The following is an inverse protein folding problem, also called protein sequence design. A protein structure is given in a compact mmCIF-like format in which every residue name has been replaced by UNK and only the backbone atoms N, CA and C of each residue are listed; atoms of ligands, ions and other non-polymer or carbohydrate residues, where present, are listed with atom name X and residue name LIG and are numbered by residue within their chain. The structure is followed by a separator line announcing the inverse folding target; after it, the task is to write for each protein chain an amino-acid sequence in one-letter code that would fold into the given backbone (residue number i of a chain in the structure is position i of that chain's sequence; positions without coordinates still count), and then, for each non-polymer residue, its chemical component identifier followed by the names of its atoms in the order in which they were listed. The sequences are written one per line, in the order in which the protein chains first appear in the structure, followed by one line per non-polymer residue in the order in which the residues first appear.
data_IF_030541063325
#
_entry.id   IF_030541063325
#
_cell.length_a   1.000
_cell.length_b   1.000
_cell.length_c   1.000
_cell.angle_alpha   90.00
_cell.angle_beta   90.00
_cell.angle_gamma   90.00
#
_symmetry.space_group_name_H-M   'P 1'
#
loop_
_entity.id
_entity.type
_entity.pdbx_description
1 polymer ?
#
# COMPACT_ATOMS: atom_id res chain seq x y z
N UNK A 1 26.13 0.07 -8.60
CA UNK A 1 25.84 1.18 -8.71
C UNK A 1 25.87 2.56 -8.06
N UNK A 2 26.36 3.60 -8.70
CA UNK A 2 25.79 4.36 -7.69
C UNK A 2 24.54 5.20 -7.74
N UNK A 3 23.47 5.55 -6.98
CA UNK A 3 21.86 6.46 -7.04
C UNK A 3 22.49 7.49 -7.77
N UNK A 4 21.89 7.78 -8.97
CA UNK A 4 21.53 9.05 -9.50
C UNK A 4 21.21 10.24 -8.16
N UNK A 5 21.57 11.46 -8.02
CA UNK A 5 21.14 12.28 -6.56
C UNK A 5 19.50 13.00 -7.59
N UNK A 6 18.79 12.41 -6.83
CA UNK A 6 17.18 13.04 -6.81
C UNK A 6 16.67 14.26 -6.53
N UNK A 7 16.64 15.03 -7.29
CA UNK A 7 15.99 16.67 -6.41
C UNK A 7 15.26 16.10 -5.75
N UNK A 8 15.30 17.38 -4.38
CA UNK A 8 14.18 17.29 -3.08
C UNK A 8 13.08 17.40 -3.38
N UNK A 9 12.61 16.42 -3.75
CA UNK A 9 10.98 16.05 -3.59
C UNK A 9 10.52 16.65 -2.85
N UNK A 10 9.48 17.56 -2.51
CA UNK A 10 8.45 18.43 -1.40
C UNK A 10 7.03 17.40 -1.20
N UNK A 11 7.02 17.35 -0.33
CA UNK A 11 5.45 16.36 -0.22
C UNK A 11 4.28 17.43 -0.70
N UNK A 12 3.31 16.75 -1.52
CA UNK A 12 2.15 17.73 -1.83
C UNK A 12 1.63 17.91 -0.64
N UNK A 13 1.34 19.02 0.06
CA UNK A 13 0.91 19.61 1.54
C UNK A 13 -0.79 19.46 1.56
N UNK A 14 -0.86 20.59 -0.33
CA UNK A 14 -2.05 20.68 -0.34
C UNK A 14 -3.48 20.30 0.45
N UNK A 15 -3.46 18.90 0.73
CA UNK A 15 -4.59 18.18 1.04
C UNK A 15 -4.44 17.58 2.64
N UNK A 16 -3.84 18.19 3.41
CA UNK A 16 -3.71 17.62 4.50
C UNK A 16 -4.84 17.46 5.55
N UNK A 17 -5.78 18.62 5.61
CA UNK A 17 -7.04 18.91 6.21
C UNK A 17 -8.34 17.67 6.13
N UNK A 18 -7.88 17.37 4.34
CA UNK A 18 -8.82 16.33 4.03
C UNK A 18 -7.99 14.60 4.60
N UNK A 19 -7.04 14.64 4.73
CA UNK A 19 -6.63 13.45 4.91
C UNK A 19 -6.63 13.12 6.23
N UNK A 20 -6.74 13.81 7.50
CA UNK A 20 -6.82 14.36 8.58
C UNK A 20 -8.60 13.29 9.26
N UNK A 21 -9.37 14.38 7.87
CA UNK A 21 -11.15 13.84 8.37
C UNK A 21 -10.74 12.51 7.74
N UNK A 22 -10.41 12.12 6.64
CA UNK A 22 -10.84 10.52 6.47
C UNK A 22 -10.21 9.89 7.45
N UNK A 23 -9.33 10.36 8.00
CA UNK A 23 -8.19 8.84 8.89
C UNK A 23 -9.41 8.74 10.15
N UNK A 24 -9.67 10.03 10.65
CA UNK A 24 -10.85 9.60 12.29
C UNK A 24 -12.09 9.35 11.37
N UNK A 25 -12.24 9.24 10.09
CA UNK A 25 -13.87 8.51 10.13
C UNK A 25 -13.48 7.07 9.74
N UNK A 26 -12.37 6.56 9.01
CA UNK A 26 -11.89 5.58 8.76
C UNK A 26 -11.29 4.54 10.23
N UNK A 27 -10.43 5.09 11.02
CA UNK A 27 -11.02 4.63 12.56
C UNK A 27 -11.94 4.30 13.19
N UNK A 28 -13.03 5.18 13.15
CA UNK A 28 -14.32 5.12 13.87
C UNK A 28 -14.98 3.72 13.37
N UNK A 29 -14.72 3.58 11.88
CA UNK A 29 -14.77 2.18 11.30
C UNK A 29 -14.68 0.75 11.47
N UNK A 30 -12.89 1.39 11.73
CA UNK A 30 -12.24 -0.08 12.01
C UNK A 30 -12.63 -0.32 13.57
N UNK A 31 -12.19 0.70 14.63
CA UNK A 31 -12.48 0.45 16.08
C UNK A 31 -11.08 0.44 16.26
N UNK A 32 -10.43 -0.45 17.66
CA UNK A 32 -9.60 0.32 17.92
C UNK A 32 -8.09 -0.46 17.16
N UNK A 33 -8.60 -1.41 16.29
CA UNK A 33 -7.42 -2.27 15.47
C UNK A 33 -7.73 -2.53 14.43
N UNK A 34 -7.05 -2.05 12.97
CA UNK A 34 -5.84 -1.86 12.83
C UNK A 34 -5.71 -0.31 13.37
N UNK A 35 -4.50 0.22 13.71
CA UNK A 35 -4.21 1.22 13.94
C UNK A 35 -3.88 2.06 12.66
N UNK A 36 -4.38 3.17 12.58
CA UNK A 36 -4.38 3.99 10.85
C UNK A 36 -3.57 5.54 11.53
N UNK A 37 -2.56 5.58 10.74
CA UNK A 37 -1.26 7.09 10.84
C UNK A 37 -1.20 7.27 9.62
N UNK A 38 -0.60 8.75 9.51
CA UNK A 38 -0.92 9.42 8.35
C UNK A 38 1.32 9.66 8.47
N UNK A 39 1.36 8.94 6.86
CA UNK A 39 2.89 9.52 6.77
C UNK A 39 3.29 9.73 5.32
N UNK A 40 4.50 10.31 4.95
CA UNK A 40 4.83 10.55 3.62
C UNK A 40 5.47 9.38 3.24
N UNK A 41 4.76 8.53 2.10
CA UNK A 41 5.17 7.38 1.57
C UNK A 41 5.97 8.36 0.33
N UNK A 42 7.52 7.70 0.19
CA UNK A 42 8.20 7.79 -0.57
C UNK A 42 8.78 6.58 -1.45
N UNK A 43 8.88 6.39 -3.11
CA UNK A 43 8.80 5.21 -3.23
C UNK A 43 10.92 5.28 -3.68
N UNK A 44 11.21 4.09 -3.84
CA UNK A 44 12.63 3.53 -3.63
C UNK A 44 13.41 4.76 -4.57
N UNK A 45 12.59 4.54 -5.85
CA UNK A 45 13.67 5.82 -6.83
C UNK A 45 13.57 7.48 -6.79
N UNK A 46 13.36 7.57 -5.30
CA UNK A 46 12.96 9.15 -4.73
C UNK A 46 12.41 9.97 -6.06
N UNK A 47 11.18 9.34 -6.98
CA UNK A 47 10.39 9.99 -7.78
C UNK A 47 9.30 10.58 -7.39
N UNK A 48 8.68 9.57 -6.36
CA UNK A 48 7.27 9.88 -5.61
C UNK A 48 7.22 10.18 -4.42
N UNK A 49 7.07 11.33 -3.92
CA UNK A 49 6.71 11.56 -2.33
C UNK A 49 5.53 12.21 -2.13
N UNK A 50 4.08 11.51 -1.37
CA UNK A 50 3.11 11.86 -0.96
C UNK A 50 2.87 11.49 0.09
N UNK A 51 2.05 12.14 0.86
CA UNK A 51 1.21 11.75 2.08
C UNK A 51 -0.04 10.97 1.74
N UNK A 52 -0.11 9.91 2.85
CA UNK A 52 -0.99 8.98 2.35
C UNK A 52 -1.42 8.65 4.11
N UNK A 53 -2.76 8.21 4.31
CA UNK A 53 -3.17 7.62 5.07
C UNK A 53 -2.81 5.69 5.71
N UNK A 54 -1.87 5.19 6.32
CA UNK A 54 -1.01 3.83 6.44
C UNK A 54 -1.48 3.07 7.45
N UNK A 55 -1.66 1.39 7.15
CA UNK A 55 -1.48 0.31 8.65
C UNK A 55 -0.95 -0.77 7.86
N UNK A 56 -0.68 -0.89 9.22
CA UNK A 56 0.16 -2.43 9.03
C UNK A 56 -0.74 -3.55 10.10
N UNK A 57 -1.52 -4.19 8.84
CA UNK A 57 -2.56 -5.25 9.69
C UNK A 57 -1.50 -6.56 10.14
N UNK A 58 -1.72 -7.15 10.96
CA UNK A 58 -1.22 -8.36 11.59
C UNK A 58 -1.74 -9.82 10.82
N UNK A 59 -2.99 -9.41 11.00
CA UNK A 59 -4.31 -10.82 10.34
C UNK A 59 -5.05 -10.36 9.58
N UNK A 60 -5.63 -11.22 9.01
CA UNK A 60 -6.67 -10.94 8.00
C UNK A 60 -7.71 -10.75 8.14
N UNK A 61 -8.77 -10.82 9.05
CA UNK A 61 -9.73 -9.83 10.31
C UNK A 61 -9.53 -8.87 10.20
N UNK A 62 -8.00 -7.68 10.58
CA UNK A 62 -7.28 -6.44 10.33
C UNK A 62 -7.44 -6.27 9.34
N UNK A 63 -6.82 -6.70 7.96
CA UNK A 63 -6.80 -6.64 6.51
C UNK A 63 -7.93 -6.30 5.86
N UNK A 64 -9.17 -7.42 6.21
CA UNK A 64 -10.28 -7.07 5.89
C UNK A 64 -11.18 -6.26 6.65
N UNK A 65 -11.21 -5.48 7.89
CA UNK A 65 -11.96 -4.44 7.97
C UNK A 65 -11.24 -3.22 7.62
N UNK A 66 -9.89 -2.69 7.13
CA UNK A 66 -9.06 -2.01 6.56
C UNK A 66 -9.84 -1.82 4.76
N UNK A 67 -10.10 -2.76 4.54
CA UNK A 67 -10.52 -3.12 3.35
C UNK A 67 -12.12 -2.85 3.28
N UNK A 68 -12.63 -3.02 4.12
CA UNK A 68 -14.55 -2.54 4.12
C UNK A 68 -14.57 -0.88 4.28
N UNK A 69 -13.70 -0.80 5.11
CA UNK A 69 -13.77 0.79 6.06
C UNK A 69 -13.11 1.70 4.41
N UNK A 70 -11.99 0.93 4.11
CA UNK A 70 -11.90 2.28 2.82
C UNK A 70 -12.99 1.98 1.01
N UNK A 71 -13.35 0.63 1.59
CA UNK A 71 -14.72 0.55 0.34
C UNK A 71 -15.97 1.75 0.64
N UNK A 72 -16.18 1.33 2.08
CA UNK A 72 -17.32 2.49 2.33
C UNK A 72 -16.81 3.83 2.29
N UNK A 73 -15.76 4.76 2.83
CA UNK A 73 -15.40 5.87 2.50
C UNK A 73 -15.06 6.46 0.74
N UNK A 74 -15.00 5.10 -0.25
CA UNK A 74 -14.71 5.49 -1.39
C UNK A 74 -13.43 5.22 -1.80
N UNK A 75 -12.66 5.27 -1.10
CA UNK A 75 -10.51 5.06 -0.82
C UNK A 75 -10.55 4.34 -1.75
N UNK A 76 -9.24 4.19 -2.69
CA UNK A 76 -8.20 3.50 -2.96
C UNK A 76 -7.51 2.58 -2.39
N UNK A 77 -7.63 1.18 -2.41
CA UNK A 77 -6.27 0.74 -1.54
C UNK A 77 -5.15 0.27 -2.53
N UNK A 78 -4.27 0.54 -1.49
CA UNK A 78 -2.72 -0.03 -2.41
C UNK A 78 -1.95 -0.92 -1.43
N UNK A 79 -1.26 -1.81 -1.71
CA UNK A 79 -0.44 -3.06 -1.29
C UNK A 79 0.88 -2.51 -1.01
N UNK A 80 1.48 -2.66 -0.22
CA UNK A 80 3.07 -2.97 -0.33
C UNK A 80 3.77 -3.67 0.74
N UNK A 81 4.30 -4.60 0.07
CA UNK A 81 5.50 -4.82 0.44
C UNK A 81 6.37 -4.33 1.53
N UNK A 82 7.63 -3.98 0.89
CA UNK A 82 9.04 -3.18 1.38
C UNK A 82 9.12 -1.99 0.87
N UNK A 83 8.35 -1.39 0.18
CA UNK A 83 7.88 0.03 -0.89
C UNK A 83 9.06 -0.11 -1.67
N UNK A 84 10.03 -1.43 -1.60
CA UNK A 84 11.04 -1.24 -2.84
C UNK A 84 10.56 -1.40 -4.79
N UNK A 85 9.87 0.21 -5.00
CA UNK A 85 9.24 -0.15 -6.02
C UNK A 85 9.79 1.02 -6.66
N UNK A 86 10.01 1.27 -7.82
CA UNK A 86 10.73 2.47 -9.17
C UNK A 86 8.89 3.11 -9.24
N UNK A 87 8.01 2.24 -9.39
CA UNK A 87 6.76 2.53 -10.21
C UNK A 87 6.05 3.90 -9.14
N UNK A 88 5.28 5.02 -9.61
CA UNK A 88 4.46 5.81 -9.10
C UNK A 88 3.46 5.25 -9.13
N UNK A 89 2.63 4.57 -7.65
CA UNK A 89 1.60 3.57 -7.07
C UNK A 89 0.33 4.25 -7.01
N UNK A 90 0.89 5.39 -6.56
CA UNK A 90 -0.05 6.47 -6.19
C UNK A 90 -0.81 7.63 -6.90
N UNK A 91 -1.62 7.88 -7.24
CA UNK A 91 -2.13 8.61 -7.89
C UNK A 91 -2.49 9.69 -6.95
N UNK A 92 -2.78 9.49 -5.99
CA UNK A 92 -3.21 11.21 -5.46
C UNK A 92 -2.89 10.64 -3.79
N UNK A 93 -3.20 11.54 -2.92
CA UNK A 93 -3.03 11.37 -1.26
C UNK A 93 -4.50 10.78 -0.86
N UNK A 94 -5.49 9.93 -1.58
CA UNK A 94 -6.66 9.95 -1.33
C UNK A 94 -6.38 8.37 -1.17
N UNK A 95 -5.62 7.66 -0.88
CA UNK A 95 -5.31 6.11 -1.18
C UNK A 95 -4.76 5.86 0.36
N UNK A 96 -5.70 4.25 0.49
CA UNK A 96 -5.11 3.71 1.79
C UNK A 96 -3.61 2.67 1.42
N UNK A 97 -2.94 2.91 2.30
CA UNK A 97 -1.81 2.32 2.04
C UNK A 97 -1.73 1.11 3.25
N UNK A 98 -1.66 0.07 2.75
CA UNK A 98 -1.72 -1.52 3.53
C UNK A 98 -0.24 -1.86 3.37
N UNK A 99 0.28 -2.03 4.53
CA UNK A 99 1.94 -2.60 4.61
C UNK A 99 1.50 -3.86 4.52
N UNK A 100 2.04 -5.05 3.91
CA UNK A 100 1.84 -6.23 4.38
C UNK A 100 2.85 -7.10 5.11
N UNK A 101 3.62 -6.71 5.15
CA UNK A 101 5.06 -7.00 5.82
C UNK A 101 4.88 -7.53 6.94
N UNK A 102 4.01 -7.74 7.71
CA UNK A 102 3.68 -8.11 9.45
C UNK A 102 2.47 -8.88 9.32
N UNK A 103 1.83 -9.18 8.50
CA UNK A 103 0.59 -10.24 8.33
C UNK A 103 1.57 -11.22 8.66
N UNK A 104 0.58 -12.15 8.96
CA UNK A 104 1.08 -13.71 9.81
C UNK A 104 -0.01 -14.56 8.88
N UNK A 105 0.57 -15.79 8.20
CA UNK A 105 -0.19 -16.78 7.81
C UNK A 105 -1.27 -17.58 8.93
N UNK A 106 -2.42 -17.96 8.76
CA UNK A 106 -3.46 -18.37 9.24
C UNK A 106 -3.59 -19.73 8.48
N UNK A 107 -3.09 -20.33 8.14
CA UNK A 107 -2.82 -21.71 7.31
C UNK A 107 -2.22 -22.40 8.61
N UNK A 108 -3.28 -23.80 8.71
CA UNK A 108 -2.98 -24.56 9.13
C UNK A 108 -1.96 -25.60 9.69
N UNK A 109 -1.68 -25.50 8.58
CA UNK A 109 -0.49 -26.72 8.30
C UNK A 109 0.35 -26.88 7.13
N UNK A 110 1.68 -26.03 7.44
CA UNK A 110 2.54 -26.02 6.13
C UNK A 110 2.40 -25.70 4.60
N UNK A 111 0.97 -25.13 4.33
CA UNK A 111 0.48 -24.63 3.23
C UNK A 111 1.71 -24.29 2.33
N UNK A 112 2.12 -24.88 1.44
CA UNK A 112 3.53 -24.50 0.57
C UNK A 112 2.65 -23.47 -0.25
N UNK A 113 2.99 -22.38 -0.28
CA UNK A 113 2.60 -21.16 -0.79
C UNK A 113 3.32 -21.42 -2.20
N UNK A 114 2.33 -22.19 -3.29
CA UNK A 114 2.96 -22.30 -4.44
C UNK A 114 3.12 -20.44 -5.10
N UNK A 115 4.41 -20.12 -4.99
CA UNK A 115 4.81 -19.18 -6.11
C UNK A 115 4.62 -19.55 -7.21
N UNK A 116 3.63 -19.47 -8.12
CA UNK A 116 3.53 -19.95 -9.85
C UNK A 116 4.60 -19.07 -10.18
N UNK A 117 5.26 -19.22 -10.53
CA UNK A 117 6.52 -17.93 -10.92
C UNK A 117 6.39 -18.72 -12.56
N UNK A 118 5.44 -18.18 -13.08
CA UNK A 118 5.55 -18.39 -14.25
C UNK A 118 6.07 -17.16 -15.37
N UNK A 119 6.38 -16.56 -14.89
CA UNK A 119 7.27 -15.48 -15.95
C UNK A 119 8.57 -15.57 -16.57
N UNK A 120 8.68 -17.72 -16.82
CA UNK A 120 9.65 -17.73 -17.21
C UNK A 120 9.20 -18.52 -18.81
N UNK A 121 8.06 -18.78 -19.35
CA UNK A 121 7.77 -19.36 -20.46
C UNK A 121 7.69 -18.24 -21.77
N UNK A 122 8.26 -17.80 -22.06
CA UNK A 122 8.32 -16.95 -23.24
C UNK A 122 7.19 -17.34 -24.53
N UNK A 123 5.85 -16.74 -24.05
CA UNK A 123 5.26 -17.60 -25.81
C UNK A 123 6.34 -17.19 -26.59
N UNK A 124 6.97 -18.17 -27.65
CA UNK A 124 7.13 -17.78 -28.84
C UNK A 124 5.59 -17.80 -29.76
N UNK A 125 6.08 -16.93 -30.60
CA UNK A 125 5.01 -17.32 -32.02
C UNK A 125 3.56 -16.73 -31.66
N UNK A 126 4.03 -15.33 -32.46
CA UNK A 126 2.77 -14.42 -33.14
C UNK A 126 3.54 -14.01 -34.28
N UNK A 127 3.42 -14.98 -35.38
CA UNK A 127 3.13 -14.41 -37.01
C UNK A 127 1.65 -14.48 -37.03
N UNK A 128 0.90 -13.22 -37.56
CA UNK A 128 -0.02 -12.74 -38.39
C UNK A 128 0.99 -11.66 -39.27
#
# INVERSE_FOLDING_TARGET
MKKPKAKHIQPDLSDQGDVEDRLQKLQMIIGSSPSLQIETFENWGETQAIQVISSSPTTKEELKKLVLAASEQGLRVRCAGTGHSWAPIFADSKQLLIYVKDMKSDYKDGSRIRISNQFGQRRGDYEC
#
